data_IF_870825042377
#
_entry.id   IF_870825042377
#
_cell.length_a   1.000
_cell.length_b   1.000
_cell.length_c   1.000
_cell.angle_alpha   90.00
_cell.angle_beta   90.00
_cell.angle_gamma   90.00
#
_symmetry.space_group_name_H-M   'P 1'
#
loop_
_entity.id
_entity.type
_entity.pdbx_description
1 polymer ?
#
# COMPACT_ATOMS: atom_id res chain seq x y z
N UNK A 1 -2.20 48.08 22.41
CA UNK A 1 -3.38 47.48 23.31
C UNK A 1 -3.02 46.15 22.94
N UNK A 2 -2.71 45.39 24.32
CA UNK A 2 -2.55 43.53 24.80
C UNK A 2 -3.81 43.50 25.23
N UNK A 3 -4.33 42.44 24.45
CA UNK A 3 -5.26 41.72 25.32
C UNK A 3 -4.40 39.89 25.44
N UNK A 4 -4.58 39.66 26.72
CA UNK A 4 -3.99 38.61 27.28
C UNK A 4 -4.36 36.97 26.60
N UNK A 5 -4.23 36.28 26.49
CA UNK A 5 -4.17 34.91 26.39
C UNK A 5 -4.48 34.48 27.72
N UNK A 6 -5.41 34.16 28.21
CA UNK A 6 -5.72 32.97 29.59
C UNK A 6 -5.06 31.66 29.28
N UNK A 7 -4.28 31.06 29.33
CA UNK A 7 -4.22 29.53 29.42
C UNK A 7 -4.93 29.04 30.94
N UNK A 8 -5.96 28.29 30.68
CA UNK A 8 -6.43 27.11 31.51
C UNK A 8 -5.81 26.03 31.83
N UNK A 9 -4.75 25.66 32.74
CA UNK A 9 -4.08 24.51 32.64
C UNK A 9 -4.84 23.95 33.45
N UNK A 10 -5.43 22.15 32.91
CA UNK A 10 -6.41 21.18 33.86
C UNK A 10 -5.01 20.43 34.14
N UNK A 11 -4.58 20.10 35.04
CA UNK A 11 -3.45 18.96 35.65
C UNK A 11 -4.18 18.05 35.97
N UNK A 12 -4.04 16.88 34.88
CA UNK A 12 -4.26 15.36 35.64
C UNK A 12 -2.36 14.78 35.98
N UNK A 13 -2.78 13.76 36.96
CA UNK A 13 -2.33 13.30 37.50
C UNK A 13 -1.33 12.20 36.54
N UNK A 14 -1.19 12.63 34.94
CA UNK A 14 0.14 11.86 34.92
C UNK A 14 0.77 12.97 33.73
N UNK A 15 1.88 12.70 34.13
CA UNK A 15 2.59 14.09 33.52
C UNK A 15 2.90 14.25 31.93
N UNK A 16 1.95 14.80 31.15
CA UNK A 16 1.65 14.54 29.80
C UNK A 16 1.01 16.09 29.50
N UNK A 17 2.19 17.10 28.95
CA UNK A 17 1.70 18.20 28.26
C UNK A 17 0.99 18.32 27.10
N UNK A 18 -0.30 17.78 26.81
CA UNK A 18 -0.98 17.70 25.69
C UNK A 18 -0.86 19.39 25.16
N UNK A 19 0.05 19.65 24.55
CA UNK A 19 -0.17 20.57 23.46
C UNK A 19 -1.09 20.18 22.14
N UNK A 20 -2.50 20.82 22.71
CA UNK A 20 -3.25 20.56 21.63
C UNK A 20 -3.14 22.28 21.10
N UNK A 21 -2.68 22.22 20.02
CA UNK A 21 -2.30 22.67 18.86
C UNK A 21 -4.30 22.79 18.05
N UNK A 22 -4.27 23.90 18.40
CA UNK A 22 -6.05 24.00 17.33
C UNK A 22 -5.97 23.94 16.13
N UNK A 23 -6.40 23.19 15.13
CA UNK A 23 -6.68 23.04 13.81
C UNK A 23 -6.86 24.75 13.29
N UNK A 24 -7.64 25.33 14.14
CA UNK A 24 -8.03 26.44 13.66
C UNK A 24 -7.32 27.44 13.15
N UNK A 25 -5.89 27.26 13.38
CA UNK A 25 -4.91 28.03 12.71
C UNK A 25 -4.10 27.90 11.15
N UNK A 26 -4.64 26.80 10.71
CA UNK A 26 -3.80 26.21 9.63
C UNK A 26 -5.09 26.80 8.03
N UNK A 27 -6.08 27.27 8.63
CA UNK A 27 -7.20 27.54 7.79
C UNK A 27 -7.14 28.82 7.13
N UNK A 28 -6.88 29.91 7.73
CA UNK A 28 -6.42 30.87 7.64
C UNK A 28 -5.04 31.75 7.18
N UNK A 29 -4.33 31.01 6.81
CA UNK A 29 -2.95 31.75 6.16
C UNK A 29 -2.56 31.25 4.57
N UNK A 30 -2.94 31.97 3.68
CA UNK A 30 -2.55 31.69 2.05
C UNK A 30 -1.07 31.98 2.10
N UNK A 31 -0.52 30.74 2.65
CA UNK A 31 1.22 30.96 2.38
C UNK A 31 1.99 30.55 1.52
N UNK A 32 2.88 31.24 0.80
CA UNK A 32 3.45 31.34 -0.87
C UNK A 32 4.40 30.07 -0.55
N UNK A 33 3.99 29.26 -1.63
CA UNK A 33 5.19 27.74 -1.54
C UNK A 33 6.74 27.52 -0.81
N UNK A 34 7.12 29.13 -0.40
CA UNK A 34 8.65 29.10 -0.68
C UNK A 34 8.61 29.17 1.29
N UNK A 35 8.09 29.49 1.88
CA UNK A 35 7.53 29.50 3.13
C UNK A 35 6.96 27.90 3.79
N UNK A 36 6.24 27.21 2.75
CA UNK A 36 6.12 25.96 3.30
C UNK A 36 7.10 24.98 3.26
N UNK A 37 8.31 25.21 2.14
CA UNK A 37 9.39 24.45 2.26
C UNK A 37 10.28 25.14 3.63
N UNK A 38 10.68 26.26 3.76
CA UNK A 38 11.54 26.81 5.08
C UNK A 38 10.68 25.99 6.54
N UNK A 39 9.23 25.80 6.20
CA UNK A 39 8.50 25.30 7.90
C UNK A 39 8.50 24.23 7.82
N UNK A 40 9.08 23.41 6.81
CA UNK A 40 9.16 21.45 6.72
C UNK A 40 10.15 21.74 6.66
N UNK A 41 11.45 21.89 6.30
CA UNK A 41 12.98 22.37 7.02
C UNK A 41 13.54 22.84 8.42
N UNK A 42 12.32 23.18 9.05
CA UNK A 42 12.63 23.75 10.42
C UNK A 42 11.78 22.33 10.82
N UNK A 43 10.38 22.01 10.25
CA UNK A 43 10.00 20.81 11.11
C UNK A 43 10.72 19.50 11.22
N UNK A 44 11.16 19.35 10.11
CA UNK A 44 11.98 18.30 10.02
C UNK A 44 13.46 18.29 10.97
N UNK A 45 14.01 19.47 10.91
CA UNK A 45 14.66 19.53 12.03
C UNK A 45 14.60 19.21 13.37
N UNK A 46 13.33 19.92 13.78
CA UNK A 46 12.91 19.56 14.98
C UNK A 46 12.20 18.13 15.52
N UNK A 47 12.11 17.70 14.26
CA UNK A 47 11.48 15.82 14.68
C UNK A 47 12.64 15.43 14.81
N UNK A 48 14.35 15.49 14.04
CA UNK A 48 15.27 14.92 14.11
C UNK A 48 15.99 15.33 15.59
N UNK A 49 15.47 16.39 16.12
CA UNK A 49 16.14 16.42 17.07
C UNK A 49 15.78 15.69 18.39
N UNK A 50 14.36 15.93 18.27
CA UNK A 50 13.22 15.32 18.81
C UNK A 50 13.93 13.68 19.08
N UNK A 51 14.02 12.97 17.82
CA UNK A 51 14.61 11.94 17.36
C UNK A 51 15.98 11.35 18.22
N UNK A 52 16.89 12.15 18.54
CA UNK A 52 18.26 12.28 19.05
C UNK A 52 17.82 12.24 20.58
N UNK A 53 16.06 12.28 21.52
CA UNK A 53 16.48 12.71 22.85
C UNK A 53 15.93 11.70 23.14
N UNK A 54 14.79 10.47 22.35
CA UNK A 54 13.64 9.93 23.24
C UNK A 54 14.07 8.38 22.87
N UNK A 55 14.44 7.86 23.65
CA UNK A 55 14.90 6.10 23.63
C UNK A 55 13.37 5.53 23.11
N UNK A 56 13.97 4.81 22.48
CA UNK A 56 12.70 3.25 21.88
C UNK A 56 11.12 2.54 21.78
N UNK A 57 10.67 3.42 22.86
CA UNK A 57 9.13 3.18 22.97
C UNK A 57 8.10 4.00 22.39
N UNK A 58 8.58 5.36 21.27
CA UNK A 58 7.74 5.72 20.69
C UNK A 58 7.11 6.20 19.33
N UNK A 59 7.96 4.79 18.76
CA UNK A 59 8.12 4.47 17.20
C UNK A 59 7.02 4.48 16.52
N UNK A 60 5.72 3.30 17.07
CA UNK A 60 4.65 2.79 16.56
C UNK A 60 3.28 4.06 16.72
N UNK A 61 3.33 4.92 17.24
CA UNK A 61 1.82 5.58 17.52
C UNK A 61 2.64 7.11 16.57
N UNK A 62 3.84 7.46 16.22
CA UNK A 62 4.51 8.76 15.51
C UNK A 62 4.00 8.38 13.74
N UNK A 63 4.49 7.36 13.28
CA UNK A 63 4.53 6.42 12.42
C UNK A 63 2.90 6.39 11.53
N UNK A 64 2.03 6.30 12.50
CA UNK A 64 1.09 6.10 12.10
C UNK A 64 0.19 7.76 11.75
N UNK A 65 0.88 8.59 12.39
CA UNK A 65 0.35 10.03 11.97
C UNK A 65 1.39 10.54 11.21
N UNK A 66 2.24 10.03 11.07
CA UNK A 66 2.94 10.99 9.83
C UNK A 66 2.57 10.28 8.79
N UNK A 67 2.48 8.94 8.50
CA UNK A 67 1.64 8.44 7.33
C UNK A 67 0.18 8.85 6.71
N UNK A 68 -0.74 9.67 7.83
CA UNK A 68 -1.70 10.04 7.46
C UNK A 68 -1.60 11.25 6.75
N UNK A 69 -0.42 12.22 7.44
CA UNK A 69 0.13 13.08 6.78
C UNK A 69 0.78 13.28 5.69
N UNK A 70 1.55 12.71 5.09
CA UNK A 70 2.18 11.99 3.88
C UNK A 70 0.72 11.33 3.09
N UNK A 71 0.53 10.56 3.41
CA UNK A 71 -1.18 10.32 2.47
C UNK A 71 -2.19 11.88 1.77
N UNK A 72 -1.79 12.36 2.94
CA UNK A 72 -2.54 13.81 2.61
C UNK A 72 -1.83 14.67 1.42
N UNK A 73 -0.96 15.14 1.61
CA UNK A 73 0.28 16.01 0.83
C UNK A 73 0.98 15.36 0.03
N UNK A 74 1.25 13.97 -0.54
CA UNK A 74 1.42 13.61 -1.71
C UNK A 74 0.96 12.76 -2.74
N UNK A 75 -0.63 12.18 -2.54
CA UNK A 75 -1.29 11.36 -3.03
C UNK A 75 -2.39 12.23 -3.86
N UNK A 76 -2.27 13.14 -3.36
CA UNK A 76 -3.15 14.34 -4.57
C UNK A 76 -3.14 14.62 -6.44
N UNK A 77 -2.06 15.29 -6.43
CA UNK A 77 -1.97 15.74 -7.83
C UNK A 77 -1.20 15.39 -8.51
N UNK A 78 -0.45 14.16 -8.17
CA UNK A 78 0.91 13.45 -9.11
C UNK A 78 0.07 11.72 -9.67
N UNK A 79 -0.50 11.31 -8.96
CA UNK A 79 -0.65 9.85 -9.54
C UNK A 79 -2.10 9.82 -10.50
N UNK A 80 -2.86 10.61 -10.55
CA UNK A 80 -3.96 11.00 -11.25
C UNK A 80 -3.42 10.64 -12.60
N UNK A 81 -2.55 11.58 -13.40
CA UNK A 81 -1.79 12.29 -14.49
C UNK A 81 -1.28 10.89 -15.14
N UNK A 82 -0.34 9.79 -14.62
CA UNK A 82 0.22 9.22 -14.81
C UNK A 82 -0.79 8.15 -15.24
N UNK A 83 -1.71 7.28 -14.58
CA UNK A 83 -2.28 6.32 -15.09
C UNK A 83 -3.26 6.58 -16.12
N UNK A 84 -3.76 8.00 -16.52
CA UNK A 84 -4.49 7.79 -17.56
C UNK A 84 -3.73 7.76 -19.37
N UNK A 85 -2.14 8.50 -19.13
CA UNK A 85 -1.30 7.91 -20.00
C UNK A 85 -1.01 6.56 -20.69
N UNK A 86 -0.60 5.76 -19.60
CA UNK A 86 -0.72 4.64 -19.48
C UNK A 86 -1.61 3.47 -20.55
N UNK A 87 -2.90 3.87 -19.99
CA UNK A 87 -4.02 3.30 -20.70
C UNK A 87 -4.31 3.75 -22.63
N UNK A 88 -3.78 4.89 -22.76
CA UNK A 88 -4.29 5.69 -23.93
C UNK A 88 -3.50 5.01 -25.05
N UNK A 89 -2.59 4.34 -24.87
CA UNK A 89 -1.46 3.57 -26.02
C UNK A 89 -1.82 2.34 -26.74
N UNK A 90 -3.07 1.44 -25.76
CA UNK A 90 -3.20 0.33 -26.67
C UNK A 90 -4.61 0.31 -26.68
N UNK A 91 -4.92 1.40 -28.17
CA UNK A 91 -6.06 0.59 -29.05
C UNK A 91 -6.52 1.68 -30.08
N UNK A 92 -5.96 1.23 -31.54
CA UNK A 92 -6.25 2.25 -32.45
C UNK A 92 -6.79 0.80 -33.41
N UNK A 93 -7.82 1.54 -34.10
CA UNK A 93 -9.03 0.20 -34.67
C UNK A 93 -8.62 0.21 -36.36
N UNK A 94 -8.79 -1.28 -36.54
CA UNK A 94 -9.77 -1.50 -37.82
C UNK A 94 -10.77 -2.37 -38.01
N UNK A 95 -11.88 -1.83 -38.52
CA UNK A 95 -12.96 -2.21 -39.66
C UNK A 95 -13.95 -3.12 -38.78
N UNK A 96 -15.23 -2.96 -38.65
CA UNK A 96 -16.46 -3.35 -39.66
C UNK A 96 -17.09 -4.77 -39.81
N UNK A 97 -18.75 -4.96 -39.60
CA UNK A 97 -19.89 -5.17 -40.31
C UNK A 97 -20.95 -5.32 -39.41
N UNK A 98 -21.93 -4.42 -39.99
CA UNK A 98 -23.08 -4.51 -39.04
C UNK A 98 -24.03 -5.47 -38.92
N UNK A 99 -25.49 -5.44 -38.29
CA UNK A 99 -26.75 -6.32 -38.25
C UNK A 99 -27.45 -5.97 -37.05
N UNK A 100 -28.54 -5.01 -37.59
CA UNK A 100 -29.54 -4.67 -37.46
C UNK A 100 -30.83 -5.95 -36.43
N UNK A 101 -31.09 -6.11 -35.49
CA UNK A 101 -32.48 -6.42 -35.07
C UNK A 101 -33.02 -5.59 -34.08
N UNK A 102 -34.08 -5.54 -34.03
CA UNK A 102 -35.39 -4.39 -33.51
C UNK A 102 -36.18 -5.09 -32.52
N UNK A 103 -36.35 -4.34 -31.29
CA UNK A 103 -37.45 -4.08 -30.34
C UNK A 103 -36.83 -5.36 -29.18
N UNK A 104 -36.73 -4.66 -28.29
CA UNK A 104 -37.70 -4.54 -27.07
C UNK A 104 -37.83 -3.86 -25.70
N UNK A 105 -38.30 -2.85 -25.47
CA UNK A 105 -38.65 -1.48 -24.32
C UNK A 105 -39.08 -2.65 -22.92
N UNK A 106 -38.25 -3.02 -22.40
CA UNK A 106 -38.54 -3.87 -21.18
C UNK A 106 -37.57 -3.44 -19.72
N UNK A 107 -37.91 -2.68 -19.10
CA UNK A 107 -37.50 -2.11 -17.55
C UNK A 107 -36.34 -3.11 -17.51
N UNK A 108 -35.04 -2.62 -17.51
CA UNK A 108 -34.15 -3.29 -17.06
C UNK A 108 -33.44 -2.27 -15.59
N UNK A 109 -34.15 -1.67 -14.36
CA UNK A 109 -33.16 -1.62 -13.41
C UNK A 109 -32.55 -2.55 -12.80
N UNK A 110 -31.21 -2.90 -13.21
CA UNK A 110 -30.58 -4.23 -12.63
C UNK A 110 -28.99 -4.04 -13.29
N UNK A 111 -27.98 -3.37 -13.28
CA UNK A 111 -26.87 -2.99 -13.88
C UNK A 111 -26.33 -2.91 -12.28
N UNK A 112 -27.11 -2.08 -11.79
CA UNK A 112 -26.03 -0.93 -10.59
C UNK A 112 -25.60 -1.67 -9.57
N UNK A 113 -26.47 -2.66 -9.04
CA UNK A 113 -26.23 -3.04 -7.74
C UNK A 113 -25.66 -4.65 -8.07
N UNK A 114 -25.18 -5.35 -8.95
CA UNK A 114 -24.91 -6.08 -9.30
C UNK A 114 -23.25 -5.88 -9.24
N UNK A 115 -22.80 -4.33 -9.41
CA UNK A 115 -21.23 -4.37 -9.67
C UNK A 115 -21.00 -3.47 -8.40
N UNK A 116 -21.82 -3.02 -7.37
CA UNK A 116 -21.24 -2.69 -5.86
C UNK A 116 -21.35 -3.99 -5.42
N UNK A 117 -21.81 -5.09 -4.99
CA UNK A 117 -21.35 -6.11 -4.55
C UNK A 117 -20.08 -6.91 -5.24
N UNK A 118 -19.76 -6.87 -6.12
CA UNK A 118 -18.65 -7.32 -6.82
C UNK A 118 -17.08 -6.39 -5.63
N UNK A 119 -17.53 -5.29 -6.39
CA UNK A 119 -16.49 -4.37 -5.26
C UNK A 119 -16.17 -4.75 -3.84
N UNK A 120 -17.32 -4.81 -3.04
CA UNK A 120 -17.29 -5.16 -2.18
C UNK A 120 -16.59 -6.97 -1.67
N UNK A 121 -16.75 -7.45 -2.40
CA UNK A 121 -15.99 -8.96 -2.41
C UNK A 121 -14.58 -8.63 -3.06
N UNK A 122 -14.21 -8.33 -4.17
CA UNK A 122 -12.94 -7.66 -4.50
C UNK A 122 -12.15 -6.82 -3.01
N UNK A 123 -12.94 -5.78 -2.53
CA UNK A 123 -12.53 -5.00 -1.08
C UNK A 123 -11.74 -5.61 -0.64
N UNK A 124 -12.81 -6.37 -0.16
CA UNK A 124 -12.18 -7.77 1.19
C UNK A 124 -11.14 -8.49 1.16
N UNK A 125 -10.82 -9.03 0.10
CA UNK A 125 -9.87 -9.83 -1.20
C UNK A 125 -8.59 -9.23 -1.21
N UNK A 126 -8.75 -7.59 -1.24
CA UNK A 126 -7.75 -6.50 -1.12
C UNK A 126 -7.27 -6.85 0.04
N UNK A 127 -8.20 -6.08 1.09
CA UNK A 127 -8.16 -6.00 2.79
C UNK A 127 -7.30 -7.02 3.37
N UNK A 128 -7.32 -7.92 3.37
CA UNK A 128 -6.90 -9.28 3.71
C UNK A 128 -5.63 -9.45 2.94
N UNK A 129 -5.27 -9.00 1.70
CA UNK A 129 -3.96 -9.29 0.66
C UNK A 129 -2.95 -8.52 1.69
N UNK A 130 -3.47 -6.97 2.10
CA UNK A 130 -3.08 -5.99 2.26
C UNK A 130 -2.48 -6.14 4.04
N UNK A 131 -3.21 -7.31 4.58
CA UNK A 131 -2.88 -7.24 6.16
C UNK A 131 -1.64 -8.53 6.02
N UNK A 132 -1.98 -9.94 4.99
CA UNK A 132 -1.38 -11.13 5.17
C UNK A 132 -0.09 -10.21 4.93
N UNK A 133 0.20 -9.48 3.57
CA UNK A 133 1.82 -8.61 3.18
C UNK A 133 2.36 -7.84 4.41
N UNK A 134 1.29 -6.90 4.90
CA UNK A 134 2.03 -6.18 6.05
C UNK A 134 2.31 -7.22 7.58
N UNK A 135 1.78 -8.60 7.66
CA UNK A 135 2.53 -9.16 8.57
C UNK A 135 3.51 -10.07 8.27
N UNK A 136 3.56 -10.24 6.76
CA UNK A 136 4.64 -11.26 6.42
C UNK A 136 6.12 -10.87 6.91
N UNK A 137 7.51 -11.52 7.18
CA UNK A 137 8.49 -11.18 7.03
C UNK A 137 9.03 -11.42 5.49
N UNK A 138 8.28 -11.90 4.50
CA UNK A 138 8.99 -12.23 3.15
C UNK A 138 7.78 -11.59 2.47
N UNK A 139 8.29 -11.45 1.02
CA UNK A 139 6.94 -10.95 0.17
C UNK A 139 6.48 -12.26 -0.50
N UNK A 140 5.26 -11.89 -0.23
CA UNK A 140 3.72 -12.66 -0.74
C UNK A 140 3.95 -13.09 -2.65
N UNK A 141 3.00 -13.82 -2.99
CA UNK A 141 2.55 -13.60 -4.35
C UNK A 141 1.84 -12.21 -4.76
N UNK A 142 2.06 -11.76 -5.77
CA UNK A 142 1.52 -10.88 -5.81
C UNK A 142 0.31 -11.13 -6.98
N UNK A 143 -1.30 -10.48 -6.20
CA UNK A 143 -2.54 -10.92 -6.08
C UNK A 143 -2.92 -10.06 -7.58
N UNK A 144 -2.71 -10.61 -8.12
CA UNK A 144 -3.00 -9.48 -10.06
C UNK A 144 -4.21 -9.60 -10.47
N UNK A 145 -5.27 -10.63 -10.53
CA UNK A 145 -6.25 -10.54 -10.44
C UNK A 145 -7.30 -9.58 -9.84
N UNK A 146 -6.71 -9.22 -8.08
CA UNK A 146 -7.44 -8.71 -7.42
C UNK A 146 -7.04 -7.34 -7.62
N UNK A 147 -5.74 -6.86 -7.35
CA UNK A 147 -5.09 -5.77 -8.45
C UNK A 147 -5.95 -5.18 -9.47
N UNK A 148 -5.76 -5.79 -10.62
CA UNK A 148 -6.34 -5.30 -12.04
C UNK A 148 -8.10 -5.23 -11.73
N UNK A 149 -8.67 -5.83 -10.72
CA UNK A 149 -10.22 -6.02 -10.44
C UNK A 149 -10.47 -4.86 -9.61
N UNK A 150 -9.70 -4.56 -9.13
CA UNK A 150 -10.27 -3.63 -8.18
C UNK A 150 -9.92 -2.14 -8.99
N UNK A 151 -8.67 -2.43 -9.45
CA UNK A 151 -8.12 -0.92 -10.18
C UNK A 151 -9.48 -0.71 -11.45
N UNK A 152 -9.90 -1.23 -12.11
CA UNK A 152 -10.57 -1.42 -13.20
C UNK A 152 -11.99 -0.97 -12.97
N UNK A 153 -12.08 -1.25 -11.77
CA UNK A 153 -13.60 -0.98 -10.24
C UNK A 153 -13.54 0.28 -10.07
N UNK A 154 -12.24 0.90 -10.03
CA UNK A 154 -11.99 2.37 -9.35
C UNK A 154 -12.29 3.02 -10.46
N UNK A 155 -11.68 2.91 -11.80
CA UNK A 155 -11.69 3.19 -13.12
C UNK A 155 -13.31 3.93 -13.45
N UNK A 156 -13.78 2.49 -13.44
CA UNK A 156 -15.62 2.46 -13.39
C UNK A 156 -16.34 3.29 -13.10
N UNK A 157 -15.94 3.35 -11.23
CA UNK A 157 -16.63 4.47 -10.36
C UNK A 157 -16.21 5.51 -10.36
N UNK A 158 -14.91 5.87 -10.55
CA UNK A 158 -14.69 7.48 -10.54
C UNK A 158 -15.44 8.13 -11.54
N UNK A 159 -16.03 7.75 -13.25
CA UNK A 159 -16.63 7.75 -13.97
C UNK A 159 -17.93 8.12 -13.93
N UNK A 160 -18.68 7.09 -13.07
CA UNK A 160 -20.10 7.27 -12.81
C UNK A 160 -19.73 8.28 -11.67
N UNK A 161 -18.62 8.24 -10.74
CA UNK A 161 -19.21 9.70 -9.99
C UNK A 161 -19.36 10.96 -11.01
N UNK A 162 -17.97 10.89 -11.64
CA UNK A 162 -18.62 12.03 -12.23
C UNK A 162 -19.59 11.90 -12.87
N UNK A 163 -20.18 11.59 -13.59
CA UNK A 163 -21.59 11.85 -14.33
C UNK A 163 -22.30 12.30 -13.31
N UNK A 164 -22.71 11.34 -12.03
CA UNK A 164 -24.19 11.62 -11.57
C UNK A 164 -23.84 12.80 -10.59
N UNK A 165 -22.00 13.48 -10.42
CA UNK A 165 -22.14 14.94 -9.63
C UNK A 165 -22.72 15.74 -10.38
N UNK A 166 -22.26 16.05 -12.30
CA UNK A 166 -22.66 16.79 -13.11
C UNK A 166 -24.68 16.94 -13.51
N UNK A 167 -25.33 15.37 -13.14
CA UNK A 167 -26.31 15.43 -13.04
C UNK A 167 -27.31 16.31 -11.58
N UNK A 168 -26.22 15.92 -10.57
CA UNK A 168 -26.60 16.66 -9.04
C UNK A 168 -26.18 18.17 -9.35
N UNK A 169 -25.33 18.32 -10.17
CA UNK A 169 -25.38 19.94 -10.24
C UNK A 169 -26.23 20.57 -10.89
N UNK A 170 -26.87 20.14 -11.98
CA UNK A 170 -27.72 20.50 -12.86
C UNK A 170 -29.00 20.82 -11.97
N UNK A 171 -29.61 19.46 -11.56
CA UNK A 171 -31.05 19.39 -10.70
C UNK A 171 -31.50 20.71 -9.05
N UNK A 172 -29.68 20.85 -8.57
CA UNK A 172 -29.42 21.73 -7.60
C UNK A 172 -29.64 23.52 -8.29
N UNK A 173 -29.28 23.51 -9.27
CA UNK A 173 -29.12 24.55 -10.42
C UNK A 173 -30.76 24.98 -10.56
N UNK A 174 -31.54 23.84 -11.25
CA UNK A 174 -32.45 24.31 -11.32
C UNK A 174 -34.01 23.98 -10.50
N UNK A 175 -33.39 24.08 -8.58
CA UNK A 175 -34.59 24.13 -8.08
C UNK A 175 -35.55 22.99 -8.25
N UNK A 176 -35.81 21.78 -9.13
CA UNK A 176 -36.51 20.69 -9.14
C UNK A 176 -37.06 20.94 -7.66
N UNK A 177 -38.35 20.71 -7.27
CA UNK A 177 -39.01 20.56 -5.61
C UNK A 177 -39.26 19.27 -5.41
N UNK A 178 -38.24 18.29 -5.96
CA UNK A 178 -37.81 16.78 -5.97
C UNK A 178 -36.65 16.39 -5.45
N UNK A 179 -35.68 17.57 -5.16
CA UNK A 179 -34.54 17.19 -4.79
C UNK A 179 -34.53 16.83 -3.36
N UNK A 180 -33.46 15.66 -3.23
CA UNK A 180 -33.43 14.95 -1.50
C UNK A 180 -33.33 15.60 -0.74
N UNK A 181 -33.71 15.99 0.35
CA UNK A 181 -33.93 16.85 1.53
C UNK A 181 -32.58 16.39 2.38
N UNK A 182 -31.97 15.14 2.00
CA UNK A 182 -30.87 14.37 2.78
C UNK A 182 -29.66 15.28 2.65
N UNK A 183 -28.50 15.90 3.36
CA UNK A 183 -27.46 16.42 3.14
C UNK A 183 -25.98 15.77 2.60
N UNK A 184 -26.85 14.31 2.14
CA UNK A 184 -25.65 13.45 1.32
C UNK A 184 -25.59 12.75 0.07
N UNK A 185 -25.50 13.23 -0.63
CA UNK A 185 -25.49 13.26 -1.92
C UNK A 185 -24.82 11.93 -2.47
N UNK A 186 -25.49 10.99 -3.06
CA UNK A 186 -25.00 9.50 -3.85
C UNK A 186 -24.20 9.86 -4.35
N UNK A 187 -23.63 10.39 -5.25
CA UNK A 187 -21.93 10.80 -5.55
C UNK A 187 -20.91 11.15 -4.87
N UNK A 188 -21.41 11.34 -3.64
CA UNK A 188 -20.46 11.99 -2.33
C UNK A 188 -19.97 10.30 -1.59
N UNK A 189 -20.75 9.56 -1.43
CA UNK A 189 -20.93 8.27 -0.74
C UNK A 189 -20.16 7.91 -1.37
N UNK A 190 -20.10 7.31 -2.73
CA UNK A 190 -19.51 6.44 -3.79
C UNK A 190 -18.07 7.26 -3.35
N UNK A 191 -17.47 8.39 -3.90
CA UNK A 191 -16.13 8.96 -3.78
C UNK A 191 -15.73 8.24 -2.24
N UNK A 192 -16.16 8.15 -1.61
CA UNK A 192 -15.58 7.64 0.17
C UNK A 192 -15.39 5.77 -0.30
N UNK A 193 -16.04 4.90 -1.01
CA UNK A 193 -15.94 3.90 -0.97
C UNK A 193 -14.65 3.85 -2.36
N UNK A 194 -14.88 4.76 -3.13
CA UNK A 194 -13.20 4.93 -4.11
C UNK A 194 -12.14 5.17 -3.42
N UNK A 195 -12.30 6.13 -2.60
CA UNK A 195 -10.94 6.72 -1.76
C UNK A 195 -10.77 5.27 -0.83
N UNK A 196 -11.88 4.60 -0.40
CA UNK A 196 -11.13 3.69 0.52
C UNK A 196 -10.57 2.45 -0.17
N UNK A 197 -10.91 2.24 -1.12
CA UNK A 197 -10.52 0.95 -2.29
C UNK A 197 -9.15 1.46 -2.44
N UNK A 198 -8.91 2.93 -2.96
CA UNK A 198 -7.64 3.45 -3.47
C UNK A 198 -6.10 3.47 -2.07
N UNK A 199 -6.92 3.77 -0.80
CA UNK A 199 -6.42 3.78 0.47
C UNK A 199 -5.30 2.38 0.59
N UNK A 200 -6.26 1.01 0.39
CA UNK A 200 -5.62 -0.18 0.33
C UNK A 200 -5.03 -0.71 -0.32
N UNK A 201 -5.14 -0.49 -1.75
CA UNK A 201 -4.39 -0.33 -2.93
C UNK A 201 -3.03 0.31 -2.98
N UNK A 202 -2.99 1.35 -2.43
CA UNK A 202 -1.64 1.90 -2.07
C UNK A 202 -0.75 1.67 -0.85
N UNK A 203 -1.93 0.78 -0.06
CA UNK A 203 -0.86 0.49 1.20
C UNK A 203 -0.65 -0.68 0.89
N UNK A 204 -0.86 -1.71 0.25
CA UNK A 204 -0.09 -2.81 -0.11
C UNK A 204 1.24 -3.02 -0.99
N UNK A 205 1.28 -1.97 -1.78
CA UNK A 205 2.06 -1.32 -3.24
C UNK A 205 2.85 -1.02 -2.39
N UNK A 206 2.74 -0.09 -1.49
CA UNK A 206 3.77 0.69 -0.59
C UNK A 206 4.39 -0.58 0.38
N UNK A 207 3.87 -1.62 0.65
CA UNK A 207 4.19 -2.68 1.83
C UNK A 207 5.06 -3.44 1.02
N UNK A 208 4.41 -3.71 -0.44
CA UNK A 208 5.46 -4.68 -1.13
C UNK A 208 7.11 -3.89 -1.71
N UNK A 209 6.76 -2.59 -2.23
CA UNK A 209 8.00 -1.62 -2.67
C UNK A 209 8.84 -1.78 -1.17
N UNK A 210 8.72 -1.66 0.13
CA UNK A 210 9.47 -1.44 0.83
C UNK A 210 10.08 -3.00 1.13
N UNK A 211 9.61 -3.65 1.07
CA UNK A 211 10.42 -5.38 0.80
C UNK A 211 10.98 -5.65 -0.24
N UNK A 212 10.56 -5.06 -1.46
CA UNK A 212 11.78 -5.32 -2.66
C UNK A 212 12.81 -4.33 -2.28
N UNK A 213 12.57 -3.03 -2.16
CA UNK A 213 14.14 -2.46 -1.35
C UNK A 213 14.61 -3.34 -0.57
N UNK A 214 14.57 -3.49 0.66
CA UNK A 214 14.92 -4.55 1.14
C UNK A 214 15.69 -5.22 0.60
N UNK A 215 15.52 -6.25 -0.49
CA UNK A 215 15.41 -7.87 -0.84
C UNK A 215 16.12 -7.21 -2.20
N UNK A 216 16.50 -6.06 -2.94
CA UNK A 216 16.62 -5.60 -4.19
C UNK A 216 17.96 -6.66 -4.49
N UNK A 217 19.21 -5.99 -4.24
CA UNK A 217 20.08 -7.48 -4.89
C UNK A 217 20.06 -9.26 -4.41
N UNK A 218 19.16 -9.35 -3.91
CA UNK A 218 18.89 -10.84 -3.53
C UNK A 218 18.03 -11.23 -4.53
N UNK A 219 17.12 -10.48 -5.09
CA UNK A 219 15.95 -10.67 -6.20
C UNK A 219 16.57 -10.60 -7.58
N UNK A 220 17.62 -9.96 -7.88
CA UNK A 220 18.42 -9.30 -8.70
C UNK A 220 19.48 -10.18 -9.25
N UNK A 221 19.89 -11.23 -8.44
CA UNK A 221 20.57 -11.96 -8.28
C UNK A 221 20.27 -13.66 -8.42
N UNK A 222 18.98 -13.74 -8.56
CA UNK A 222 17.98 -14.73 -8.32
C UNK A 222 17.72 -14.68 -10.06
N UNK A 223 17.46 -13.18 -10.56
CA UNK A 223 17.48 -13.41 -12.10
C UNK A 223 18.31 -13.71 -12.77
N UNK A 224 19.99 -14.06 -12.33
CA UNK A 224 21.04 -14.06 -13.30
C UNK A 224 21.07 -15.87 -13.15
N UNK A 225 20.68 -16.24 -11.95
CA UNK A 225 20.87 -17.92 -11.72
C UNK A 225 19.94 -19.43 -12.09
N UNK A 226 18.76 -18.38 -12.70
CA UNK A 226 17.40 -19.26 -13.11
C UNK A 226 16.66 -20.71 -12.23
N UNK A 227 17.86 -21.24 -11.94
CA UNK A 227 17.72 -22.65 -10.96
C UNK A 227 17.79 -23.01 -9.68
N UNK A 228 19.69 -22.02 -8.96
CA UNK A 228 19.48 -22.53 -8.00
C UNK A 228 19.76 -20.94 -6.85
N UNK A 229 18.48 -20.13 -7.31
CA UNK A 229 18.40 -19.00 -5.94
C UNK A 229 17.91 -19.40 -4.71
N UNK A 230 18.39 -18.54 -3.66
CA UNK A 230 18.30 -19.27 -2.37
C UNK A 230 16.93 -18.77 -1.90
N UNK A 231 16.12 -18.31 -2.66
CA UNK A 231 14.85 -17.61 -1.68
C UNK A 231 13.93 -17.59 -2.78
N UNK A 232 13.86 -17.88 -4.20
CA UNK A 232 13.27 -17.79 -5.02
C UNK A 232 11.77 -17.52 -5.00
N UNK A 233 11.99 -15.98 -5.02
CA UNK A 233 11.09 -15.11 -4.42
C UNK A 233 10.53 -14.39 -5.92
N UNK A 234 11.55 -14.09 -6.57
CA UNK A 234 11.58 -13.37 -8.32
C UNK A 234 10.01 -13.52 -8.93
N UNK A 235 9.78 -14.96 -8.58
CA UNK A 235 8.05 -15.43 -9.21
C UNK A 235 6.85 -14.76 -8.49
N UNK A 236 7.14 -14.57 -6.92
CA UNK A 236 6.15 -13.74 -6.82
C UNK A 236 5.77 -12.47 -7.19
N UNK A 237 6.65 -12.00 -8.01
CA UNK A 237 6.67 -10.51 -8.09
C UNK A 237 5.72 -10.17 -9.21
N UNK A 238 5.03 -9.08 -9.15
CA UNK A 238 4.44 -8.25 -10.56
C UNK A 238 6.18 -7.77 -11.44
N UNK A 239 5.38 -8.11 -13.02
CA UNK A 239 6.51 -7.51 -13.99
C UNK A 239 6.97 -6.33 -13.82
N UNK A 240 6.35 -5.04 -13.19
CA UNK A 240 6.59 -4.17 -13.20
C UNK A 240 7.70 -3.58 -11.56
N UNK A 241 7.30 -4.57 -10.51
CA UNK A 241 8.27 -4.65 -9.36
C UNK A 241 9.30 -5.75 -9.50
N UNK A 242 9.38 -6.40 -10.83
CA UNK A 242 10.55 -6.96 -11.25
C UNK A 242 11.69 -6.04 -11.66
N UNK A 243 10.88 -4.78 -12.66
CA UNK A 243 12.06 -3.88 -13.10
C UNK A 243 12.40 -2.92 -12.25
N UNK A 244 11.58 -2.63 -11.66
CA UNK A 244 11.81 -1.63 -9.93
C UNK A 244 12.77 -2.55 -9.35
N UNK A 245 13.06 -3.53 -8.80
CA UNK A 245 13.89 -4.48 -8.16
C UNK A 245 15.14 -4.64 -9.01
N UNK A 246 15.35 -4.74 -10.68
CA UNK A 246 16.71 -4.58 -11.19
C UNK A 246 17.51 -3.59 -10.99
N UNK A 247 16.51 -2.43 -11.46
CA UNK A 247 16.70 -0.78 -11.94
C UNK A 247 17.51 -0.57 -10.58
N UNK A 248 17.12 -0.89 -9.14
CA UNK A 248 17.62 -0.18 -7.69
C UNK A 248 18.67 -1.33 -7.29
N UNK A 249 18.67 -2.34 -7.90
CA UNK A 249 19.87 -3.21 -7.52
C UNK A 249 20.99 -2.57 -8.49
N UNK A 250 21.17 -2.31 -9.60
CA UNK A 250 21.80 -1.55 -10.20
C UNK A 250 22.70 -0.31 -9.79
N UNK A 251 21.14 0.72 -9.52
CA UNK A 251 22.06 2.01 -8.74
C UNK A 251 22.64 1.71 -7.61
N UNK A 252 21.94 0.88 -6.95
CA UNK A 252 22.48 0.68 -5.80
C UNK A 252 24.11 0.04 -5.72
N UNK A 253 24.33 -0.76 -6.71
CA UNK A 253 26.00 -1.25 -7.18
C UNK A 253 26.70 0.10 -7.88
N UNK A 254 25.99 1.27 -8.40
CA UNK A 254 26.71 2.14 -9.02
C UNK A 254 27.02 3.19 -8.20
N UNK A 255 26.48 3.21 -7.11
CA UNK A 255 26.44 4.64 -5.71
C UNK A 255 27.25 4.36 -5.12
N UNK A 256 27.75 2.93 -4.45
CA UNK A 256 28.49 1.86 -3.46
C UNK A 256 29.98 2.08 -4.38
N UNK A 257 30.16 1.52 -5.57
CA UNK A 257 31.20 2.08 -6.40
C UNK A 257 31.83 3.37 -6.55
N UNK A 258 31.01 3.97 -6.89
CA UNK A 258 31.82 5.79 -6.60
C UNK A 258 31.47 6.19 -5.33
N UNK A 259 31.07 5.63 -4.23
CA UNK A 259 31.33 6.26 -2.47
C UNK A 259 32.52 5.66 -2.32
N UNK A 260 33.34 4.76 -2.83
CA UNK A 260 34.35 3.98 -2.13
C UNK A 260 35.00 2.56 -2.99
N UNK A 261 33.90 2.04 -3.47
CA UNK A 261 34.55 0.53 -3.67
C UNK A 261 35.24 0.56 -4.89
N UNK A 262 35.49 1.86 -5.68
CA UNK A 262 36.45 1.59 -6.54
C UNK A 262 37.87 1.82 -6.46
N UNK A 263 38.21 2.26 -4.83
CA UNK A 263 39.85 1.72 -4.44
C UNK A 263 39.48 0.46 -3.61
N UNK A 264 39.01 -0.40 -4.04
CA UNK A 264 39.10 -1.76 -3.22
C UNK A 264 39.70 -2.32 -4.23
N UNK A 265 40.56 -3.60 -4.18
CA UNK A 265 40.77 -4.68 -4.84
C UNK A 265 39.77 -5.28 -5.66
N UNK A 266 39.68 -5.34 -6.91
CA UNK A 266 39.02 -5.51 -7.84
C UNK A 266 38.28 -7.01 -7.66
N UNK A 267 38.48 -8.04 -6.29
CA UNK A 267 37.89 -8.90 -5.60
C UNK A 267 37.03 -8.73 -4.81
N UNK A 268 37.29 -7.56 -4.51
CA UNK A 268 35.98 -6.99 -3.02
C UNK A 268 35.21 -6.17 -3.45
N UNK A 269 34.84 -5.77 -5.46
CA UNK A 269 34.20 -4.45 -5.98
C UNK A 269 32.46 -5.36 -6.43
N UNK A 270 32.35 -6.46 -6.05
CA UNK A 270 30.64 -7.23 -6.05
C UNK A 270 30.13 -6.99 -4.90
N UNK A 271 29.21 -6.81 -5.12
CA UNK A 271 27.71 -6.61 -3.96
C UNK A 271 27.34 -7.77 -4.05
N UNK A 272 27.49 -9.01 -5.56
CA UNK A 272 26.38 -9.98 -5.24
C UNK A 272 27.56 -11.26 -5.62
N UNK A 273 27.43 -12.34 -5.28
CA UNK A 273 28.67 -13.47 -5.27
C UNK A 273 28.76 -13.76 -6.86
N UNK A 274 30.26 -13.67 -6.94
CA UNK A 274 30.69 -13.21 -7.72
C UNK A 274 32.14 -14.66 -7.89
N UNK A 275 31.60 -15.86 -8.50
CA UNK A 275 32.62 -17.02 -8.56
C UNK A 275 34.06 -16.93 -9.67
N UNK A 276 35.02 -16.69 -9.57
CA UNK A 276 35.69 -17.74 -8.30
C UNK A 276 36.11 -17.04 -7.33
N UNK A 277 36.02 -15.46 -7.33
CA UNK A 277 36.32 -14.63 -6.48
C UNK A 277 36.08 -14.12 -4.94
N UNK A 278 34.70 -14.39 -5.28
CA UNK A 278 33.83 -14.09 -3.78
C UNK A 278 32.72 -15.12 -4.30
N UNK A 279 33.57 -16.47 -2.80
CA UNK A 279 31.77 -17.33 -2.32
C UNK A 279 31.30 -16.23 -1.49
N UNK A 280 29.57 -15.45 -1.41
CA UNK A 280 29.03 -15.01 -0.35
C UNK A 280 27.31 -14.63 -0.66
N UNK A 281 27.08 -16.04 -0.96
CA UNK A 281 25.66 -15.80 -0.79
C UNK A 281 25.17 -15.36 0.74
N UNK A 282 26.13 -15.04 1.84
CA UNK A 282 25.62 -14.44 3.08
C UNK A 282 25.44 -13.00 2.78
N UNK A 283 26.23 -12.75 1.74
CA UNK A 283 26.12 -11.33 1.65
C UNK A 283 25.03 -10.40 1.40
N UNK A 284 23.94 -11.83 0.45
CA UNK A 284 22.70 -11.33 0.08
C UNK A 284 21.30 -10.76 1.75
N UNK A 285 20.72 -10.06 1.35
CA UNK A 285 19.46 -9.87 2.18
C UNK A 285 18.88 -11.25 2.10
N UNK A 286 18.15 -11.78 3.05
CA UNK A 286 17.42 -12.79 3.36
C UNK A 286 16.06 -12.42 4.44
N UNK A 287 14.90 -12.95 3.96
CA UNK A 287 13.86 -12.65 4.52
C UNK A 287 14.11 -13.70 6.13
N UNK A 288 13.16 -13.22 7.27
CA UNK A 288 13.46 -13.96 8.63
C UNK A 288 12.49 -14.60 8.46
N UNK A 289 12.43 -16.01 8.30
CA UNK A 289 11.17 -17.08 8.39
C UNK A 289 10.97 -17.31 9.51
N UNK A 290 11.64 -17.11 10.94
CA UNK A 290 11.66 -17.68 12.00
C UNK A 290 10.86 -16.73 12.85
N UNK A 291 10.83 -15.39 12.37
CA UNK A 291 9.78 -14.72 12.90
C UNK A 291 8.82 -14.80 13.71
N UNK A 292 8.18 -14.71 14.87
CA UNK A 292 6.87 -14.93 15.38
C UNK A 292 5.70 -13.97 14.93
N UNK A 293 4.63 -14.92 13.94
CA UNK A 293 3.67 -13.93 13.62
C UNK A 293 2.39 -14.67 14.64
N UNK A 294 1.08 -13.32 14.39
CA UNK A 294 0.02 -13.88 14.63
C UNK A 294 -1.04 -14.38 13.43
N UNK A 295 -1.45 -15.64 13.79
CA UNK A 295 -2.21 -15.78 12.25
C UNK A 295 -3.53 -16.54 13.01
N UNK A 296 -4.49 -16.68 12.20
CA UNK A 296 -6.19 -16.65 12.48
C UNK A 296 -6.13 -17.87 11.58
N UNK A 297 -6.62 -19.35 11.82
CA UNK A 297 -6.74 -20.26 11.02
C UNK A 297 -8.20 -20.17 10.59
N UNK A 298 -8.68 -19.93 9.04
CA UNK A 298 -9.59 -19.92 8.28
C UNK A 298 -10.28 -20.81 8.30
N UNK A 299 -9.87 -22.47 7.80
CA UNK A 299 -9.79 -23.60 7.87
C UNK A 299 -9.20 -24.57 8.56
N UNK A 300 -10.49 -25.63 8.81
CA UNK A 300 -9.77 -26.74 9.73
C UNK A 300 -8.59 -27.46 8.93
N UNK A 301 -7.50 -27.02 9.61
CA UNK A 301 -5.70 -27.69 9.15
C UNK A 301 -5.51 -28.75 9.86
N UNK A 302 -6.11 -29.54 10.68
CA UNK A 302 -5.96 -30.88 11.52
C UNK A 302 -4.68 -31.01 12.04
N UNK A 303 -3.90 -32.15 12.03
CA UNK A 303 -2.83 -31.98 13.25
C UNK A 303 -1.12 -31.23 12.52
N UNK A 304 -0.86 -30.12 12.65
CA UNK A 304 -0.08 -29.40 12.17
C UNK A 304 1.06 -29.26 13.27
N UNK A 305 2.66 -29.91 12.45
CA UNK A 305 3.92 -29.65 12.62
C UNK A 305 4.36 -28.04 13.38
N UNK A 306 4.05 -27.60 14.60
CA UNK A 306 4.84 -26.86 15.26
C UNK A 306 5.73 -27.00 15.05
N UNK A 307 7.53 -27.26 14.37
CA UNK A 307 8.54 -27.27 14.29
C UNK A 307 9.05 -28.73 14.54
N UNK A 308 10.60 -28.93 15.18
CA UNK A 308 10.78 -30.37 15.40
C UNK A 308 10.05 -30.93 15.96
N UNK A 309 9.37 -31.12 17.50
CA UNK A 309 8.76 -31.79 18.31
C UNK A 309 7.04 -31.35 18.32
N UNK A 310 6.62 -30.13 18.26
CA UNK A 310 5.65 -30.19 18.43
C UNK A 310 4.58 -30.53 17.38
N UNK A 311 3.54 -30.90 18.04
CA UNK A 311 2.10 -31.33 17.09
C UNK A 311 1.45 -30.81 17.62
N UNK A 312 0.07 -29.93 17.09
CA UNK A 312 -1.00 -29.53 17.88
C UNK A 312 -1.97 -29.70 16.87
N UNK A 313 -3.39 -29.97 17.27
CA UNK A 313 -4.47 -30.09 16.32
C UNK A 313 -4.98 -28.65 16.13
N UNK A 314 -5.31 -27.87 15.19
CA UNK A 314 -5.70 -26.37 14.79
C UNK A 314 -6.61 -26.58 14.31
N UNK A 315 -7.78 -25.68 14.89
CA UNK A 315 -9.19 -26.16 14.56
C UNK A 315 -9.29 -24.53 13.52
N UNK A 316 -10.22 -24.68 12.93
CA UNK A 316 -10.92 -23.33 12.29
C UNK A 316 -11.34 -22.42 12.99
N UNK A 317 -11.05 -20.65 13.38
CA UNK A 317 -11.34 -19.65 14.15
C UNK A 317 -10.20 -19.66 15.23
N UNK A 318 -9.40 -20.20 15.42
CA UNK A 318 -8.46 -19.99 16.92
C UNK A 318 -7.44 -18.98 16.08
N UNK A 319 -6.60 -18.86 16.75
CA UNK A 319 -5.52 -17.64 16.98
C UNK A 319 -4.09 -18.27 17.02
N UNK A 320 -2.63 -18.45 16.41
CA UNK A 320 -1.77 -18.73 17.03
C UNK A 320 -0.96 -18.12 16.96
N UNK A 321 0.27 -18.31 17.31
CA UNK A 321 1.72 -17.46 17.97
C UNK A 321 2.44 -18.11 17.45
N UNK A 322 2.91 -18.51 15.84
CA UNK A 322 3.92 -19.51 15.66
C UNK A 322 5.11 -18.83 14.87
N UNK A 323 6.00 -19.52 14.68
CA UNK A 323 6.81 -19.18 13.69
C UNK A 323 6.82 -19.21 12.30
N UNK A 324 6.91 -18.01 11.47
CA UNK A 324 6.20 -18.10 9.95
C UNK A 324 6.48 -18.99 9.01
N UNK A 325 7.78 -19.80 9.29
CA UNK A 325 8.12 -20.79 8.59
C UNK A 325 7.36 -21.64 8.71
N UNK A 326 6.67 -22.02 9.60
CA UNK A 326 5.74 -23.59 9.66
C UNK A 326 4.50 -23.04 8.94
N UNK A 327 4.03 -21.54 9.23
CA UNK A 327 2.30 -21.57 8.76
C UNK A 327 2.12 -21.00 7.46
N UNK A 328 3.43 -20.38 6.88
CA UNK A 328 4.01 -19.98 5.33
C UNK A 328 3.20 -20.92 4.45
N UNK A 329 3.03 -22.10 4.18
CA UNK A 329 2.80 -22.80 3.01
C UNK A 329 0.86 -22.44 3.36
N UNK A 330 0.40 -22.47 4.08
CA UNK A 330 -0.75 -22.60 5.06
C UNK A 330 -1.82 -21.11 4.59
N UNK A 331 -0.94 -20.35 4.41
CA UNK A 331 -0.97 -18.73 4.19
C UNK A 331 -0.89 -18.58 2.86
N UNK A 332 0.04 -19.42 2.12
CA UNK A 332 -0.15 -19.45 -0.08
C UNK A 332 -1.18 -19.94 0.04
N UNK A 333 -1.49 -21.14 0.26
CA UNK A 333 -2.74 -22.18 0.64
C UNK A 333 -4.42 -20.66 0.90
N UNK A 334 -4.52 -19.74 1.29
CA UNK A 334 -5.14 -19.00 1.19
C UNK A 334 -5.86 -19.64 2.81
N UNK A 335 -5.81 -20.29 3.61
CA UNK A 335 -6.33 -20.80 4.48
C UNK A 335 -6.38 -20.48 5.82
N UNK A 336 -4.93 -19.61 5.96
CA UNK A 336 -4.83 -18.81 7.20
C UNK A 336 -4.58 -17.37 6.63
N UNK A 337 -4.90 -16.34 7.70
CA UNK A 337 -4.84 -14.67 7.83
C UNK A 337 -3.91 -14.26 8.91
N UNK A 338 -2.87 -13.41 8.43
CA UNK A 338 -2.06 -12.90 9.60
C UNK A 338 -3.08 -11.54 9.65
N UNK A 339 -2.74 -11.43 11.20
CA UNK A 339 -3.17 -10.33 11.97
C UNK A 339 -1.85 -9.76 12.69
#
# INVERSE_FOLDING_TARGET
MYRELRIFGLVAPCGCVFLCFSASFWNSVTMSVKKRVKFFVLFCFFVFLFFLISNAFFFACVFCSLCVLWAKCFCGDVFEDHLDEAFSRETSPDDVVGGRTNGNIGNNEAPLHASSAALSDLLKSLIQATENERCAPDILPYPEAVVDGVAAQIAAQNEQIRLLSAEEKQQTAEKELGASLLPFKPSDIMALEVQRAQFFLCELLRCRLRKIEALALSLFYEGQLHSDAPTQLRGMLSHNEVIVADRLAELMAKYVLQAGLQSAPAELQYLIPNLPYAEGVEMLPVPELDQYVFCVVLDDLGVVRLGEDAVQAVHAGEIFLVPYRAFRPYILDGRVRLV
#
